data_IF_320543711573
#
_entry.id   IF_320543711573
#
_cell.length_a   1.000
_cell.length_b   1.000
_cell.length_c   1.000
_cell.angle_alpha   90.00
_cell.angle_beta   90.00
_cell.angle_gamma   90.00
#
_symmetry.space_group_name_H-M   'P 1'
#
loop_
_entity.id
_entity.type
_entity.pdbx_description
1 polymer ?
#
# COMPACT_ATOMS: atom_id res chain seq x y z
N UNK A 1 -7.94 -28.01 -1.92
CA UNK A 1 -8.15 -27.29 -3.17
C UNK A 1 -7.63 -26.14 -2.49
N UNK A 2 -7.38 -25.52 -4.29
CA UNK A 2 -7.07 -24.29 -4.34
C UNK A 2 -7.78 -23.38 -4.31
N UNK A 3 -7.63 -22.50 -2.85
CA UNK A 3 -8.40 -21.48 -3.13
C UNK A 3 -8.59 -20.34 -4.35
N UNK A 4 -9.71 -19.77 -4.84
CA UNK A 4 -9.47 -19.17 -5.79
C UNK A 4 -10.35 -18.26 -5.74
N UNK A 5 -10.71 -17.04 -5.59
CA UNK A 5 -11.59 -16.18 -5.11
C UNK A 5 -11.19 -14.83 -5.61
N UNK A 6 -11.52 -15.10 -7.54
CA UNK A 6 -11.73 -14.36 -8.12
C UNK A 6 -12.58 -12.50 -8.50
N UNK A 7 -13.51 -13.01 -7.98
CA UNK A 7 -14.99 -12.58 -7.93
C UNK A 7 -14.87 -11.72 -6.07
N UNK A 8 -14.35 -11.96 -5.49
CA UNK A 8 -14.44 -10.97 -4.03
C UNK A 8 -15.26 -11.56 -3.32
N UNK A 9 -15.61 -13.19 -3.26
CA UNK A 9 -16.53 -13.83 -2.63
C UNK A 9 -16.84 -13.58 -1.51
N UNK A 10 -15.65 -13.98 -0.68
CA UNK A 10 -14.96 -13.31 1.03
C UNK A 10 -15.75 -12.03 0.99
N UNK A 11 -15.16 -11.15 0.31
CA UNK A 11 -15.76 -9.52 0.93
C UNK A 11 -17.39 -9.17 0.66
N UNK A 12 -17.99 -10.46 0.09
CA UNK A 12 -19.40 -10.01 0.05
C UNK A 12 -20.14 -10.87 0.76
N UNK A 13 -19.36 -11.86 1.42
CA UNK A 13 -19.82 -12.33 2.58
C UNK A 13 -20.00 -12.12 4.01
N UNK A 14 -18.29 -11.52 4.49
CA UNK A 14 -17.79 -10.53 5.28
C UNK A 14 -17.97 -9.35 5.44
N UNK A 15 -17.98 -8.70 4.25
CA UNK A 15 -17.82 -7.06 4.34
C UNK A 15 -16.44 -7.01 4.56
N UNK A 16 -15.89 -5.59 4.43
CA UNK A 16 -14.97 -4.80 4.56
C UNK A 16 -14.96 -4.23 6.43
N UNK A 17 -13.77 -4.85 7.00
CA UNK A 17 -14.76 -4.29 8.65
C UNK A 17 -14.29 -2.86 8.45
N UNK A 18 -14.65 -2.09 9.37
CA UNK A 18 -13.91 -0.47 9.78
C UNK A 18 -13.01 -1.15 10.21
N UNK A 19 -12.21 0.12 10.15
CA UNK A 19 -10.91 0.39 11.27
C UNK A 19 -11.05 0.26 12.94
N UNK A 20 -10.38 -0.49 13.30
CA UNK A 20 -10.72 -0.26 15.20
C UNK A 20 -10.93 1.21 15.48
N UNK A 21 -10.93 2.12 16.57
CA UNK A 21 -11.07 2.93 17.18
C UNK A 21 -9.47 2.98 17.31
N UNK A 22 -8.88 4.47 17.02
CA UNK A 22 -7.82 4.26 16.70
C UNK A 22 -7.27 5.26 18.29
N UNK A 23 -6.02 4.77 18.92
CA UNK A 23 -5.43 5.63 20.11
C UNK A 23 -4.94 6.88 19.67
N UNK A 24 -4.72 7.17 18.34
CA UNK A 24 -4.13 8.43 17.99
C UNK A 24 -4.72 9.16 16.34
N UNK A 25 -5.51 9.99 16.25
CA UNK A 25 -5.56 10.34 14.79
C UNK A 25 -5.57 11.78 14.13
N UNK A 26 -5.49 12.27 13.09
CA UNK A 26 -5.22 13.56 12.79
C UNK A 26 -4.40 13.69 11.88
N UNK A 27 -4.54 14.75 11.60
CA UNK A 27 -3.83 15.34 10.34
C UNK A 27 -2.29 16.08 10.41
N UNK A 28 -1.21 15.72 9.57
CA UNK A 28 -0.20 16.25 9.51
C UNK A 28 -0.37 17.24 7.92
N UNK A 29 0.56 18.63 8.25
CA UNK A 29 0.19 19.77 7.13
C UNK A 29 1.96 19.02 6.39
N UNK A 30 1.65 18.69 5.39
CA UNK A 30 2.81 18.93 4.70
C UNK A 30 2.82 19.29 3.09
N UNK A 31 3.40 20.58 2.85
CA UNK A 31 3.58 20.76 1.11
C UNK A 31 2.30 21.26 0.62
N UNK A 32 1.60 21.92 1.89
CA UNK A 32 0.40 22.49 1.23
C UNK A 32 -0.70 21.62 1.06
N UNK A 33 -0.45 20.15 1.27
CA UNK A 33 -1.87 19.15 1.90
C UNK A 33 -1.76 19.03 3.29
N UNK A 34 -2.77 18.03 3.78
CA UNK A 34 -3.35 17.96 5.25
C UNK A 34 -3.72 16.42 5.10
N UNK A 35 -2.74 15.66 5.29
CA UNK A 35 -2.22 14.18 5.23
C UNK A 35 -2.96 13.84 6.41
N UNK A 36 -4.06 13.03 6.22
CA UNK A 36 -4.91 12.11 7.27
C UNK A 36 -4.08 10.53 7.76
N UNK A 37 -3.73 10.40 9.19
CA UNK A 37 -3.37 9.15 9.80
C UNK A 37 -4.32 8.65 10.75
N UNK A 38 -4.10 7.32 10.86
CA UNK A 38 -4.90 6.73 12.34
C UNK A 38 -3.50 5.64 12.95
N UNK A 39 -3.12 5.67 14.18
CA UNK A 39 -2.55 5.18 15.05
C UNK A 39 -3.04 4.26 15.79
N UNK A 40 -2.69 2.42 16.12
CA UNK A 40 -3.47 2.22 16.70
C UNK A 40 -2.49 0.49 17.33
N UNK A 41 -2.42 0.62 18.70
CA UNK A 41 -1.82 -0.33 19.22
C UNK A 41 -0.25 0.29 19.69
N UNK A 42 0.94 -0.63 20.33
CA UNK A 42 1.96 0.08 20.79
C UNK A 42 3.04 -0.81 20.49
N UNK A 43 4.37 -0.84 20.35
CA UNK A 43 5.42 -1.69 19.99
C UNK A 43 6.10 -0.89 18.60
N UNK A 44 6.71 -1.92 18.04
CA UNK A 44 7.60 -1.56 17.08
C UNK A 44 6.21 -0.79 15.71
N UNK A 45 6.55 0.23 14.94
CA UNK A 45 6.22 0.59 14.34
C UNK A 45 5.97 0.07 12.46
N UNK A 46 4.52 -0.30 12.39
CA UNK A 46 4.09 -0.61 10.52
C UNK A 46 3.22 0.04 10.33
N UNK A 47 3.81 0.55 9.26
CA UNK A 47 3.29 1.93 8.65
C UNK A 47 2.67 1.22 7.45
N UNK A 48 0.97 1.11 6.81
CA UNK A 48 -0.08 0.75 6.01
C UNK A 48 -0.02 1.96 5.04
N UNK A 49 0.44 1.20 3.80
CA UNK A 49 0.33 2.26 2.54
C UNK A 49 -0.62 1.85 1.53
N UNK A 50 -1.74 2.04 0.76
CA UNK A 50 -3.02 1.85 0.30
C UNK A 50 -2.50 2.07 -1.04
N UNK A 51 -2.74 1.30 -2.13
CA UNK A 51 -3.19 1.60 -3.79
C UNK A 51 -4.15 2.30 -3.91
N UNK A 52 -3.75 3.03 -5.46
CA UNK A 52 -4.68 4.07 -6.29
C UNK A 52 -5.81 4.18 -5.66
N UNK A 53 -6.62 5.46 -5.92
CA UNK A 53 -7.87 5.48 -5.83
C UNK A 53 -8.49 4.77 -4.56
N UNK A 54 -7.50 4.02 -3.67
CA UNK A 54 -7.62 3.43 -2.28
C UNK A 54 -8.15 4.37 -1.09
N UNK A 55 -7.74 4.00 0.59
CA UNK A 55 -8.29 4.74 1.68
C UNK A 55 -7.41 3.45 2.82
N UNK A 56 -7.28 4.05 3.58
CA UNK A 56 -6.71 3.77 5.12
C UNK A 56 -7.83 2.77 5.67
N UNK A 57 -9.21 2.52 5.06
CA UNK A 57 -10.42 1.59 5.21
C UNK A 57 -9.96 0.38 4.73
N UNK A 58 -9.57 0.30 3.71
CA UNK A 58 -8.96 -1.03 2.96
C UNK A 58 -8.37 -1.97 4.18
N UNK A 59 -7.59 -1.69 5.37
CA UNK A 59 -7.04 -2.29 6.25
C UNK A 59 -7.44 -2.84 7.34
N UNK A 60 -8.63 -2.54 7.07
CA UNK A 60 -9.91 -3.10 8.18
C UNK A 60 -9.53 -4.57 8.62
N UNK A 61 -9.12 -5.37 7.75
CA UNK A 61 -8.40 -6.97 8.37
C UNK A 61 -6.79 -7.27 8.87
N UNK A 62 -6.06 -6.01 8.10
CA UNK A 62 -4.83 -5.84 8.44
C UNK A 62 -4.72 -5.43 9.98
N UNK A 63 -4.90 -4.04 10.46
CA UNK A 63 -4.82 -3.21 11.63
C UNK A 63 -4.92 -3.83 12.59
N UNK A 64 -6.15 -5.23 12.93
CA UNK A 64 -6.72 -5.73 13.96
C UNK A 64 -5.30 -7.05 14.16
N UNK A 65 -4.86 -7.76 13.09
CA UNK A 65 -3.96 -8.33 13.18
C UNK A 65 -2.77 -8.12 13.73
N UNK A 66 -2.00 -7.07 13.19
CA UNK A 66 -0.84 -6.39 12.98
C UNK A 66 -0.82 -5.79 14.88
N UNK A 67 -2.12 -5.37 15.36
CA UNK A 67 -2.10 -4.87 16.75
C UNK A 67 -2.34 -6.32 17.84
N UNK A 68 -2.78 -7.10 17.22
CA UNK A 68 -2.70 -8.05 18.22
C UNK A 68 -1.62 -8.98 18.07
N UNK A 69 -0.94 -8.92 17.02
CA UNK A 69 0.75 -9.43 17.28
C UNK A 69 1.85 -8.48 17.73
N UNK A 70 1.10 -7.55 18.78
CA UNK A 70 2.33 -6.36 19.57
C UNK A 70 2.92 -5.70 18.81
N UNK A 71 1.82 -5.13 17.63
CA UNK A 71 3.29 -4.41 16.48
C UNK A 71 2.17 -2.79 16.90
N UNK A 72 2.44 -1.58 16.63
CA UNK A 72 1.93 -0.19 16.48
C UNK A 72 1.67 -0.22 14.96
N UNK A 73 0.29 -0.53 14.33
CA UNK A 73 -0.40 -0.17 12.66
C UNK A 73 -0.71 1.36 12.85
N UNK A 74 0.15 2.17 11.75
CA UNK A 74 -0.12 3.07 11.29
C UNK A 74 -0.56 3.09 9.79
N UNK A 75 -1.83 3.76 9.62
CA UNK A 75 -2.77 3.83 8.59
C UNK A 75 -2.81 4.83 7.78
N UNK A 76 -2.17 5.56 6.57
CA UNK A 76 -2.15 6.88 6.18
C UNK A 76 -3.09 7.03 4.79
N UNK A 77 -4.26 8.03 4.47
CA UNK A 77 -4.62 7.96 3.54
C UNK A 77 -3.80 9.15 2.62
N UNK A 78 -3.22 8.88 1.50
CA UNK A 78 -2.82 9.25 0.40
C UNK A 78 -2.69 10.73 0.22
N UNK A 79 -2.02 11.09 -0.26
CA UNK A 79 -2.61 12.61 -0.97
C UNK A 79 -3.60 12.67 -1.71
N UNK A 80 -4.84 13.34 -1.26
CA UNK A 80 -6.05 13.21 -2.67
C UNK A 80 -6.85 12.22 -2.29
N UNK A 81 -6.32 11.54 -1.50
CA UNK A 81 -6.94 9.62 -1.02
C UNK A 81 -7.52 10.40 0.01
N UNK A 82 -8.87 9.26 0.36
CA UNK A 82 -9.47 9.70 1.86
C UNK A 82 -9.65 10.38 2.20
N UNK A 83 -9.33 10.78 3.49
CA UNK A 83 -9.87 12.06 3.87
C UNK A 83 -8.61 13.15 3.81
N UNK A 84 -7.35 12.40 3.41
CA UNK A 84 -6.30 13.49 3.11
C UNK A 84 -6.53 14.52 1.60
N UNK A 85 -6.11 15.92 1.98
CA UNK A 85 -6.61 17.35 0.75
C UNK A 85 -5.37 16.54 -0.11
N UNK A 86 -5.55 17.52 -1.14
CA UNK A 86 -4.66 17.69 -2.03
C UNK A 86 -4.35 19.31 -2.65
N UNK A 87 -2.95 19.38 -3.08
CA UNK A 87 -3.13 20.65 -3.90
C UNK A 87 -3.00 20.65 -5.23
N UNK A 88 -2.01 21.98 -6.14
CA UNK A 88 -2.09 21.77 -7.18
C UNK A 88 -1.29 21.15 -7.65
N UNK A 89 -0.49 20.56 -7.43
CA UNK A 89 1.01 19.77 -7.97
C UNK A 89 0.56 18.15 -8.42
N UNK A 90 0.96 17.76 -9.70
CA UNK A 90 1.27 16.58 -9.63
C UNK A 90 1.64 15.56 -8.53
N UNK A 91 0.74 14.75 -8.98
CA UNK A 91 1.04 13.19 -7.81
C UNK A 91 2.66 13.14 -8.08
N UNK A 92 3.13 12.30 -7.69
CA UNK A 92 4.22 11.45 -7.45
C UNK A 92 4.80 10.91 -6.17
N UNK A 93 5.66 9.67 -6.67
CA UNK A 93 6.07 8.53 -5.46
C UNK A 93 6.67 9.27 -4.36
N UNK A 94 7.77 10.52 -4.66
CA UNK A 94 8.30 11.17 -4.10
C UNK A 94 7.59 12.09 -2.94
N UNK A 95 6.35 12.62 -3.50
CA UNK A 95 5.74 13.48 -2.55
C UNK A 95 4.90 12.56 -1.33
N UNK A 96 4.29 11.23 -1.90
CA UNK A 96 3.55 10.38 -1.30
C UNK A 96 4.77 9.68 -0.13
N UNK A 97 6.05 9.98 -0.63
CA UNK A 97 7.01 9.15 0.09
C UNK A 97 7.43 10.64 1.24
N UNK A 98 7.15 11.59 1.25
CA UNK A 98 7.40 12.99 1.75
C UNK A 98 6.66 12.91 2.55
N UNK A 99 5.02 12.86 2.70
CA UNK A 99 3.96 12.69 3.36
C UNK A 99 3.97 11.77 4.12
N UNK A 100 4.26 10.37 3.96
CA UNK A 100 4.58 8.92 5.08
C UNK A 100 5.40 9.59 5.62
N UNK A 101 6.36 10.11 5.43
CA UNK A 101 8.13 10.57 6.52
C UNK A 101 7.40 12.25 7.02
N UNK A 102 6.70 12.75 6.95
CA UNK A 102 6.09 13.47 7.90
C UNK A 102 4.94 13.31 8.65
N UNK A 103 4.30 12.04 8.75
CA UNK A 103 3.69 11.30 9.07
C UNK A 103 4.16 10.42 10.94
N UNK A 104 5.30 9.92 10.05
CA UNK A 104 6.56 9.36 10.82
C UNK A 104 6.71 10.64 11.69
N UNK A 105 7.36 11.56 11.69
CA UNK A 105 8.05 12.89 12.17
C UNK A 105 7.21 13.46 13.61
N UNK A 106 5.75 13.47 12.95
CA UNK A 106 4.52 13.67 13.95
C UNK A 106 4.62 12.67 15.09
N UNK A 107 4.84 11.51 14.64
CA UNK A 107 4.34 10.37 15.50
C UNK A 107 5.44 9.73 16.48
N UNK A 108 6.49 10.62 16.20
CA UNK A 108 7.62 10.15 16.85
C UNK A 108 8.57 8.68 16.58
N UNK A 109 8.30 8.29 15.01
CA UNK A 109 8.57 7.20 14.77
C UNK A 109 10.10 7.39 14.10
N UNK A 110 10.76 7.00 14.45
CA UNK A 110 12.09 6.76 14.26
C UNK A 110 12.29 5.90 12.40
N UNK A 111 11.88 5.07 13.32
CA UNK A 111 12.03 3.64 11.87
C UNK A 111 10.97 2.71 12.11
N UNK A 112 10.37 2.68 10.96
CA UNK A 112 9.31 1.46 10.96
C UNK A 112 9.29 0.48 9.96
N UNK A 113 8.55 -0.96 9.90
CA UNK A 113 8.63 -1.45 8.40
C UNK A 113 7.46 -1.20 7.90
N UNK A 114 7.26 -1.04 6.09
CA UNK A 114 6.19 -0.76 5.63
C UNK A 114 5.12 -1.66 4.69
N UNK A 115 4.36 -2.30 4.85
CA UNK A 115 3.81 -2.75 4.24
C UNK A 115 2.89 -1.64 3.08
N UNK A 116 3.51 -1.50 1.90
CA UNK A 116 2.70 -1.32 0.50
C UNK A 116 1.93 -1.88 -0.19
N UNK A 117 0.86 -1.84 -0.57
CA UNK A 117 0.11 -2.11 -1.60
C UNK A 117 0.03 -1.26 -3.19
N UNK A 118 0.60 -1.56 -3.89
CA UNK A 118 0.34 -0.82 -5.43
C UNK A 118 1.18 -0.04 -5.43
N UNK A 119 0.10 1.05 -5.23
CA UNK A 119 1.01 2.95 -5.02
C UNK A 119 1.61 2.82 -3.85
N UNK A 120 1.28 2.37 -3.04
CA UNK A 120 1.92 2.26 -1.82
C UNK A 120 3.33 1.62 -1.24
N UNK A 121 3.22 0.11 -2.18
CA UNK A 121 4.37 -0.32 -2.36
C UNK A 121 5.60 0.53 -3.44
N UNK A 122 5.25 1.21 -4.16
CA UNK A 122 6.28 1.54 -4.97
C UNK A 122 6.43 3.42 -3.81
N UNK A 123 5.37 3.73 -3.03
CA UNK A 123 5.77 5.16 -2.13
C UNK A 123 6.88 4.38 -0.97
N UNK A 124 7.02 3.24 -0.77
CA UNK A 124 8.13 2.81 0.51
C UNK A 124 8.98 2.40 -0.44
N UNK A 125 9.29 1.82 -1.45
CA UNK A 125 10.83 2.00 -2.40
C UNK A 125 11.57 3.26 -1.97
N UNK A 126 10.42 4.32 -2.51
CA UNK A 126 11.03 5.84 -2.65
C UNK A 126 11.58 6.26 -0.89
N UNK A 127 10.38 5.53 -0.18
CA UNK A 127 10.94 6.31 0.96
C UNK A 127 12.03 5.56 1.76
N UNK A 128 12.40 4.07 0.88
CA UNK A 128 13.77 3.33 1.64
C UNK A 128 14.83 3.98 0.51
N UNK A 129 14.85 4.82 -0.72
CA UNK A 129 15.92 4.75 -1.50
C UNK A 129 16.38 6.59 -0.81
N UNK A 130 15.10 7.27 -0.85
CA UNK A 130 15.70 8.96 0.54
C UNK A 130 16.06 8.77 1.55
N UNK A 131 15.72 7.78 2.55
CA UNK A 131 15.47 7.84 3.82
C UNK A 131 15.59 6.43 4.35
N UNK A 132 16.89 5.49 4.35
CA UNK A 132 16.65 4.24 4.11
C UNK A 132 16.97 3.80 5.96
N UNK A 133 17.47 4.65 6.88
CA UNK A 133 17.48 4.60 8.10
C UNK A 133 16.11 4.70 8.87
N UNK A 134 15.54 5.39 8.49
CA UNK A 134 13.50 5.44 8.65
C UNK A 134 12.79 4.19 8.10
N UNK A 135 13.51 3.03 7.54
CA UNK A 135 12.56 2.21 6.60
C UNK A 135 13.29 0.59 7.32
N UNK A 136 12.78 -0.09 8.01
CA UNK A 136 13.07 -1.39 8.88
C UNK A 136 12.99 -2.75 7.83
N UNK A 137 12.13 -2.27 6.76
CA UNK A 137 12.14 -3.27 5.69
C UNK A 137 11.03 -3.04 5.10
N UNK A 138 10.14 -3.57 3.83
CA UNK A 138 9.34 -3.12 2.89
C UNK A 138 8.62 -4.64 2.62
N UNK A 139 7.51 -5.01 3.02
CA UNK A 139 6.27 -5.72 2.08
C UNK A 139 5.69 -5.36 1.15
N UNK A 140 6.42 -5.46 -0.15
CA UNK A 140 6.13 -4.61 -1.41
C UNK A 140 5.07 -5.94 -2.08
N UNK A 141 4.05 -5.20 -2.03
CA UNK A 141 2.49 -6.41 -2.79
C UNK A 141 2.15 -5.36 -3.70
N UNK A 142 2.17 -5.78 -4.55
CA UNK A 142 1.89 -6.17 -6.25
C UNK A 142 1.77 -4.71 -6.82
N UNK A 143 3.26 -3.90 -7.34
CA UNK A 143 3.49 -2.77 -7.71
C UNK A 143 4.48 -3.34 -9.16
N UNK A 144 4.63 -2.36 -10.23
CA UNK A 144 5.68 -2.25 -10.84
C UNK A 144 6.16 -1.28 -10.66
N UNK A 145 8.06 -1.21 -11.01
CA UNK A 145 8.71 -0.62 -10.79
C UNK A 145 9.03 0.26 -12.14
N UNK A 146 8.66 -0.02 -12.98
CA UNK A 146 9.19 0.98 -14.40
C UNK A 146 7.59 -0.20 -15.58
N UNK A 147 7.62 0.87 -16.93
CA UNK A 147 6.13 0.30 -17.68
C UNK A 147 6.34 -1.17 -17.81
N UNK A 148 7.60 -1.61 -17.92
CA UNK A 148 7.56 -3.07 -18.50
C UNK A 148 6.96 -4.10 -16.74
N UNK A 149 6.27 -4.08 -16.32
CA UNK A 149 5.55 -4.65 -15.17
C UNK A 149 4.49 -4.96 -15.29
N UNK A 150 3.95 -4.28 -16.27
CA UNK A 150 2.28 -4.17 -16.16
C UNK A 150 1.67 -5.05 -17.60
N UNK A 151 0.55 -5.86 -16.62
CA UNK A 151 0.14 -6.59 -18.27
C UNK A 151 -1.13 -5.30 -18.54
N UNK A 152 -1.92 -5.64 -19.78
CA UNK A 152 -2.15 -4.98 -20.55
C UNK A 152 -4.03 -5.25 -19.69
N UNK A 153 -4.27 -4.00 -19.66
CA UNK A 153 -5.51 -3.70 -18.69
C UNK A 153 -6.51 -4.18 -19.39
N UNK A 154 -7.14 -5.33 -18.43
CA UNK A 154 -8.76 -5.93 -19.09
C UNK A 154 -9.37 -5.55 -18.04
N UNK A 155 -11.08 -5.09 -18.49
CA UNK A 155 -11.73 -4.35 -17.18
C UNK A 155 -12.42 -5.63 -16.73
N UNK A 156 -12.25 -6.27 -15.53
CA UNK A 156 -13.24 -7.74 -14.91
C UNK A 156 -13.60 -6.60 -14.16
N UNK A 157 -15.14 -8.17 -14.10
CA UNK A 157 -16.08 -7.86 -12.80
C UNK A 157 -15.66 -7.25 -10.84
N UNK A 158 -14.36 -8.02 -10.88
CA UNK A 158 -13.82 -7.88 -9.67
C UNK A 158 -13.40 -6.53 -9.47
N UNK A 159 -12.75 -6.16 -10.44
CA UNK A 159 -12.16 -4.63 -10.71
C UNK A 159 -13.35 -3.56 -10.63
N UNK A 160 -14.40 -3.58 -11.56
CA UNK A 160 -15.49 -2.97 -11.25
C UNK A 160 -16.20 -2.63 -9.76
N UNK A 161 -16.23 -3.50 -8.96
CA UNK A 161 -16.47 -3.93 -7.75
C UNK A 161 -15.59 -2.85 -6.95
N UNK A 162 -14.73 -2.96 -7.01
CA UNK A 162 -13.44 -2.14 -6.16
C UNK A 162 -13.34 -0.89 -6.43
N UNK A 163 -13.69 -0.80 -8.17
CA UNK A 163 -13.93 0.88 -8.16
C UNK A 163 -15.16 1.21 -7.38
N UNK A 164 -16.19 0.81 -7.93
CA UNK A 164 -17.29 1.21 -7.19
C UNK A 164 -16.98 1.37 -5.82
N UNK A 165 -16.81 0.57 -4.94
CA UNK A 165 -16.32 0.43 -3.61
C UNK A 165 -15.17 2.05 -2.88
N UNK A 166 -13.97 2.25 -4.25
CA UNK A 166 -13.38 3.44 -4.07
C UNK A 166 -14.16 4.90 -4.42
N UNK A 167 -15.11 4.90 -5.40
CA UNK A 167 -16.34 5.70 -5.14
C UNK A 167 -16.81 6.10 -4.10
N UNK A 168 -17.28 5.31 -3.11
CA UNK A 168 -18.24 5.29 -2.30
C UNK A 168 -17.77 5.83 -1.45
N UNK A 169 -16.29 5.16 -0.94
CA UNK A 169 -15.49 5.85 0.26
C UNK A 169 -15.01 7.13 0.07
N UNK A 170 -14.04 7.17 -0.88
CA UNK A 170 -14.42 8.50 -1.57
C UNK A 170 -15.11 9.65 -1.30
N UNK A 171 -16.24 9.55 -1.78
CA UNK A 171 -17.72 10.14 -1.79
C UNK A 171 -18.14 10.79 -0.31
N UNK A 172 -17.97 8.89 0.96
CA UNK A 172 -18.38 9.36 2.56
C UNK A 172 -16.87 10.52 3.24
N UNK A 173 -15.62 10.32 2.87
CA UNK A 173 -14.57 10.70 3.31
C UNK A 173 -14.17 12.09 3.02
N UNK A 174 -13.73 12.04 1.55
CA UNK A 174 -13.41 13.32 0.88
C UNK A 174 -13.83 14.12 1.61
N UNK A 175 -12.68 15.37 1.56
CA UNK A 175 -13.66 16.77 1.76
C UNK A 175 -13.74 17.41 0.20
N UNK A 176 -13.49 16.91 -0.59
CA UNK A 176 -14.11 17.01 -2.26
C UNK A 176 -14.96 15.99 -3.08
N UNK A 177 -15.73 15.28 -2.51
CA UNK A 177 -16.63 14.14 -2.86
C UNK A 177 -16.85 14.13 -4.31
N UNK A 178 -17.25 15.14 -4.66
CA UNK A 178 -17.12 14.71 -6.15
C UNK A 178 -16.49 14.74 -7.29
N UNK A 179 -15.03 15.22 -6.60
CA UNK A 179 -13.80 14.84 -7.43
C UNK A 179 -13.33 13.18 -7.72
N UNK A 180 -13.80 12.47 -7.72
CA UNK A 180 -13.14 11.22 -7.88
C UNK A 180 -12.35 11.06 -9.19
N UNK A 181 -13.17 11.56 -10.21
CA UNK A 181 -12.76 11.18 -11.67
C UNK A 181 -11.26 12.46 -11.74
N UNK A 182 -11.39 13.37 -11.05
CA UNK A 182 -9.96 14.16 -10.96
C UNK A 182 -8.99 13.46 -10.39
N UNK A 183 -9.00 12.94 -9.31
CA UNK A 183 -8.30 12.10 -8.29
C UNK A 183 -8.11 10.59 -9.45
N UNK A 184 -8.33 9.90 -10.14
CA UNK A 184 -8.33 8.84 -11.07
C UNK A 184 -7.62 9.05 -11.95
N UNK A 185 -7.53 10.23 -12.67
CA UNK A 185 -7.13 11.15 -13.64
C UNK A 185 -5.79 11.14 -13.26
N UNK A 186 -5.39 12.09 -11.98
CA UNK A 186 -4.18 12.05 -12.06
C UNK A 186 -3.43 11.19 -11.24
N UNK A 187 -3.86 10.38 -10.30
CA UNK A 187 -3.20 8.78 -10.23
C UNK A 187 -2.72 8.08 -11.80
N UNK A 188 -3.98 7.86 -12.37
CA UNK A 188 -3.69 7.07 -13.48
C UNK A 188 -2.52 8.11 -14.32
N UNK A 189 -2.32 9.12 -14.68
CA UNK A 189 -1.27 9.71 -15.00
C UNK A 189 0.04 9.27 -14.39
N UNK A 190 0.47 9.70 -13.02
CA UNK A 190 1.43 9.30 -12.27
C UNK A 190 1.89 7.20 -12.51
N UNK A 191 1.32 6.66 -12.43
CA UNK A 191 1.23 5.14 -12.77
C UNK A 191 1.86 4.94 -13.94
N UNK A 192 1.54 5.82 -15.26
CA UNK A 192 1.83 5.80 -16.17
C UNK A 192 3.25 6.52 -16.29
N UNK A 193 3.56 7.07 -15.81
CA UNK A 193 4.85 7.63 -16.02
C UNK A 193 6.37 7.56 -14.72
N UNK A 194 5.45 7.00 -14.28
CA UNK A 194 6.85 6.54 -12.65
C UNK A 194 6.35 5.56 -11.81
N UNK A 195 7.31 4.75 -11.30
CA UNK A 195 8.57 5.34 -10.51
C UNK A 195 9.55 5.61 -11.33
N UNK A 196 9.71 4.48 -12.19
CA UNK A 196 10.44 4.69 -13.37
C UNK A 196 12.07 4.38 -12.62
N UNK A 197 11.91 3.36 -11.71
CA UNK A 197 13.40 3.43 -11.37
C UNK A 197 14.45 2.31 -11.70
N UNK A 198 15.71 2.33 -12.17
CA UNK A 198 16.73 1.62 -12.95
C UNK A 198 17.27 0.96 -12.03
N UNK A 199 17.76 -0.38 -12.96
CA UNK A 199 18.42 -1.83 -11.87
C UNK A 199 19.51 -1.07 -11.05
N UNK A 200 19.73 -0.17 -11.45
CA UNK A 200 21.06 0.65 -10.40
C UNK A 200 20.63 1.35 -9.25
N UNK A 201 19.17 2.01 -9.46
CA UNK A 201 18.10 2.87 -8.49
C UNK A 201 17.96 1.47 -7.51
N UNK A 202 17.85 0.55 -7.81
CA UNK A 202 16.87 -0.27 -7.63
C UNK A 202 18.05 -1.30 -6.17
N UNK A 203 19.13 -1.45 -6.96
CA UNK A 203 20.75 -2.09 -6.13
C UNK A 203 21.33 -1.24 -5.20
N UNK A 204 20.82 0.48 -5.23
CA UNK A 204 20.99 0.87 -4.04
C UNK A 204 20.10 0.61 -2.25
N UNK A 205 18.79 0.21 -3.30
CA UNK A 205 17.82 0.14 -1.52
C UNK A 205 17.93 -1.54 -1.43
N UNK A 206 18.97 -1.08 0.24
CA UNK A 206 19.72 -1.77 1.00
C UNK A 206 19.36 -2.55 2.17
N UNK A 207 17.29 -2.02 2.24
CA UNK A 207 16.61 -2.49 3.24
C UNK A 207 16.16 -3.84 2.89
N UNK A 208 15.64 -4.53 3.71
CA UNK A 208 14.57 -6.10 3.58
C UNK A 208 13.64 -5.73 2.72
N UNK A 209 13.78 -6.56 1.62
CA UNK A 209 12.22 -6.68 0.53
C UNK A 209 11.41 -8.11 0.71
N UNK A 210 9.99 -7.80 1.26
CA UNK A 210 9.90 -9.18 0.56
C UNK A 210 8.74 -9.07 -0.52
N UNK A 211 9.00 -9.05 -2.15
CA UNK A 211 8.59 -8.59 -2.82
C UNK A 211 6.96 -10.05 -2.87
N UNK A 212 6.22 -9.10 -2.95
CA UNK A 212 4.80 -10.36 -3.04
C UNK A 212 3.90 -10.02 -4.12
N UNK A 213 3.07 -11.09 -4.64
CA UNK A 213 2.29 -11.12 -5.53
C UNK A 213 0.90 -11.74 -5.32
N UNK A 214 0.04 -11.87 -5.86
CA UNK A 214 -1.48 -12.64 -6.09
C UNK A 214 -0.95 -13.62 -7.46
N UNK A 215 -0.93 -14.81 -7.24
CA UNK A 215 -1.44 -15.62 -8.30
C UNK A 215 -1.82 -15.60 -9.68
N UNK A 216 -2.76 -14.78 -9.33
CA UNK A 216 -3.91 -14.14 -10.26
C UNK A 216 -3.87 -12.89 -10.10
N UNK A 217 -2.72 -11.83 -10.31
CA UNK A 217 -2.91 -10.48 -9.98
C UNK A 217 -2.88 -10.01 -11.17
N UNK A 218 -4.14 -9.27 -11.47
CA UNK A 218 -5.11 -8.64 -12.65
C UNK A 218 -3.60 -7.99 -13.74
N UNK A 219 -3.05 -6.66 -12.59
CA UNK A 219 -2.10 -5.60 -12.99
C UNK A 219 -0.44 -6.09 -13.39
N UNK A 220 -0.20 -6.90 -12.74
CA UNK A 220 1.17 -7.12 -12.48
C UNK A 220 2.20 -8.01 -12.95
N UNK A 221 3.14 -8.30 -13.86
CA UNK A 221 3.74 -9.63 -14.34
C UNK A 221 4.30 -10.31 -13.27
N UNK A 222 4.36 -11.56 -12.97
CA UNK A 222 5.27 -12.00 -12.52
C UNK A 222 6.49 -11.99 -12.46
N UNK A 223 6.82 -12.12 -14.17
CA UNK A 223 8.00 -11.78 -14.30
C UNK A 223 8.58 -10.61 -13.46
N UNK A 224 8.26 -9.13 -13.58
CA UNK A 224 8.99 -7.97 -13.41
C UNK A 224 8.85 -8.40 -11.55
N UNK A 225 8.36 -9.31 -10.74
CA UNK A 225 8.54 -9.46 -9.35
C UNK A 225 9.20 -10.18 -9.55
N UNK A 226 9.60 -11.20 -10.17
CA UNK A 226 11.14 -12.14 -10.12
C UNK A 226 12.49 -10.91 -10.77
N UNK A 227 12.29 -10.27 -11.57
CA UNK A 227 13.08 -9.52 -11.74
C UNK A 227 13.60 -8.30 -10.38
N UNK A 228 12.46 -7.73 -9.98
CA UNK A 228 12.49 -6.55 -8.34
C UNK A 228 13.40 -7.75 -7.78
N UNK A 229 12.83 -9.18 -7.03
CA UNK A 229 13.59 -9.51 -6.09
C UNK A 229 14.64 -10.13 -6.55
N UNK A 230 15.37 -10.18 -7.81
CA UNK A 230 16.73 -10.55 -7.96
C UNK A 230 18.10 -9.16 -8.35
N UNK A 231 17.03 -8.39 -8.68
CA UNK A 231 17.97 -6.45 -8.76
C UNK A 231 18.33 -6.16 -7.06
N UNK A 232 17.27 -6.20 -6.23
CA UNK A 232 17.31 -5.63 -4.84
C UNK A 232 18.26 -6.79 -4.43
N UNK A 233 19.14 -5.84 -3.63
CA UNK A 233 19.83 -6.92 -2.39
C UNK A 233 19.87 -7.24 -1.31
N UNK A 234 18.59 -6.96 -0.84
CA UNK A 234 17.84 -8.09 0.29
C UNK A 234 16.89 -8.79 0.25
N UNK A 235 16.46 -8.83 -0.94
CA UNK A 235 14.92 -9.25 -1.46
C UNK A 235 14.30 -10.62 -1.38
N UNK A 236 12.96 -11.44 -1.27
CA UNK A 236 12.57 -12.70 -1.34
C UNK A 236 11.27 -12.50 -2.02
N UNK A 237 11.36 -12.96 -3.06
CA UNK A 237 9.68 -13.25 -3.89
C UNK A 237 8.93 -13.98 -3.16
N UNK A 238 7.60 -13.91 -3.15
CA UNK A 238 6.58 -14.60 -2.24
C UNK A 238 5.35 -14.47 -3.22
N UNK A 239 4.48 -15.86 -4.17
CA UNK A 239 3.40 -15.68 -4.57
C UNK A 239 2.38 -16.18 -3.66
N UNK A 240 1.22 -15.35 -3.47
CA UNK A 240 -0.03 -15.73 -2.93
C UNK A 240 -0.83 -16.76 -3.63
N UNK A 241 -1.04 -17.81 -3.21
CA UNK A 241 -1.80 -18.88 -4.32
C UNK A 241 -2.93 -18.53 -3.60
N UNK A 242 -4.47 -18.63 -5.36
CA UNK A 242 -5.31 -18.30 -5.29
C UNK A 242 -5.76 -16.84 -4.83
N UNK A 243 -4.99 -16.07 -4.95
CA UNK A 243 -5.10 -14.79 -4.78
C UNK A 243 -5.07 -13.88 -5.78
N UNK A 244 -5.73 -12.61 -5.96
CA UNK A 244 -5.23 -11.65 -6.94
C UNK A 244 -4.29 -10.59 -6.56
N UNK A 245 -4.64 -9.15 -7.04
CA UNK A 245 -4.49 -7.85 -6.98
C UNK A 245 -4.64 -7.52 -5.82
N UNK A 246 -6.30 -7.57 -5.37
CA UNK A 246 -6.73 -7.69 -3.85
C UNK A 246 -6.93 -8.53 -3.06
N UNK A 247 -5.59 -9.42 -2.13
CA UNK A 247 -5.43 -10.29 -1.58
C UNK A 247 -5.76 -10.02 0.07
N UNK A 248 -5.48 -8.45 -0.16
CA UNK A 248 -5.22 -7.74 1.49
C UNK A 248 -7.01 -8.07 1.70
N UNK A 249 -7.89 -8.06 0.73
CA UNK A 249 -9.37 -8.15 1.16
C UNK A 249 -9.85 -9.66 0.45
N UNK A 250 -9.46 -9.86 -0.44
CA UNK A 250 -9.79 -11.92 -0.66
C UNK A 250 -9.72 -13.31 -0.09
N UNK A 251 -8.46 -12.88 0.63
CA UNK A 251 -7.89 -13.58 1.38
C UNK A 251 -7.06 -13.36 2.58
N UNK A 252 -7.54 -12.55 3.82
CA UNK A 252 -7.02 -11.82 4.51
C UNK A 252 -6.18 -12.29 5.44
N UNK A 253 -6.49 -13.82 6.02
CA UNK A 253 -5.51 -14.79 6.82
C UNK A 253 -4.68 -15.01 6.11
N UNK A 254 -4.09 -15.47 4.79
CA UNK A 254 -3.33 -16.00 3.99
C UNK A 254 -2.12 -14.49 3.63
N UNK A 255 -3.08 -13.17 3.33
CA UNK A 255 -2.47 -12.07 3.11
C UNK A 255 -1.79 -12.04 4.75
N UNK A 256 -2.19 -11.63 5.57
CA UNK A 256 -1.47 -11.54 7.05
C UNK A 256 -0.82 -12.20 7.56
N UNK A 257 -0.75 -13.78 7.33
CA UNK A 257 -0.24 -14.64 7.35
C UNK A 257 1.54 -14.76 6.71
N UNK A 258 1.08 -14.43 5.64
CA UNK A 258 2.73 -13.40 5.03
C UNK A 258 3.14 -12.49 5.68
N UNK A 259 2.40 -11.06 5.50
CA UNK A 259 3.00 -9.78 6.46
C UNK A 259 3.55 -10.22 7.62
N UNK A 260 2.88 -11.28 8.93
CA UNK A 260 3.37 -11.42 10.09
C UNK A 260 4.68 -12.39 9.83
N UNK A 261 5.01 -12.75 9.03
CA UNK A 261 6.00 -13.79 8.38
C UNK A 261 7.31 -12.98 8.02
N UNK A 262 7.18 -12.08 7.52
CA UNK A 262 7.95 -10.91 7.25
C UNK A 262 8.26 -9.95 8.31
N UNK A 263 7.30 -9.18 8.88
CA UNK A 263 7.24 -8.49 10.13
C UNK A 263 8.12 -9.28 11.22
N UNK A 264 7.80 -10.83 11.44
CA UNK A 264 8.91 -10.99 12.74
C UNK A 264 10.32 -11.45 12.04
N UNK A 265 10.57 -11.12 11.14
CA UNK A 265 11.92 -11.68 10.12
C UNK A 265 13.16 -10.18 10.78
N UNK A 266 12.33 -9.04 10.90
CA UNK A 266 13.42 -8.15 10.83
C UNK A 266 12.68 -6.93 11.98
N UNK A 267 11.97 -7.13 12.55
CA UNK A 267 11.24 -6.10 13.71
C UNK A 267 11.69 -7.25 15.15
N UNK A 268 12.79 -8.14 15.42
CA UNK A 268 12.36 -8.83 16.51
C UNK A 268 13.50 -8.12 17.20
#
# INVERSE_FOLDING_TARGET
>A
MTFRDLDLTYVESHGIPPLPEPDEQGFVENEGARIWYASHGSGPAVILLHGGMGNSGNWGYQVPAIVEAGYRAVVIDSRGHGRSTRDAREYSYQLMAADTRAVMDRLGIEKAAIVGWSDGADTALILAQETPERVAGIFFFACNVDDTGTKPFVFTPVIGRIWQQHQKDYAAFSATPGDFDALSAAVETMQRTQPNLSAAALAGISVPVAAVLGEFDEFIEQEHMTYLAKTLPDATLHVLPGLSHFAPLQGPDVFNGAVMTFLTSILR
#
